data_IF_604543518326
#
_entry.id   IF_604543518326
#
_cell.length_a   1.000
_cell.length_b   1.000
_cell.length_c   1.000
_cell.angle_alpha   90.00
_cell.angle_beta   90.00
_cell.angle_gamma   90.00
#
_symmetry.space_group_name_H-M   'P 1'
#
loop_
_entity.id
_entity.type
_entity.pdbx_description
1 polymer ?
#
# COMPACT_ATOMS: atom_id res chain seq x y z
N UNK A 1 -5.44 12.01 9.95
CA UNK A 1 -5.07 10.78 8.66
C UNK A 1 -5.82 10.40 7.87
N UNK A 2 -5.44 9.65 6.81
CA UNK A 2 -6.48 9.46 5.93
C UNK A 2 -6.08 7.95 5.34
N UNK A 3 -7.00 7.10 5.21
CA UNK A 3 -6.65 5.55 4.82
C UNK A 3 -7.36 4.94 3.19
N UNK A 4 -6.79 4.39 2.44
CA UNK A 4 -7.03 4.53 1.15
C UNK A 4 -6.94 3.22 0.55
N UNK A 5 -7.49 2.51 -0.14
CA UNK A 5 -7.80 1.68 -0.87
C UNK A 5 -7.35 2.02 -2.72
N UNK A 6 -6.26 1.51 -3.02
CA UNK A 6 -6.43 1.72 -4.43
C UNK A 6 -6.31 0.65 -5.23
N UNK A 7 -7.21 0.14 -6.46
CA UNK A 7 -7.57 -0.61 -7.20
C UNK A 7 -6.41 -0.38 -8.63
N UNK A 8 -5.34 -0.92 -8.83
CA UNK A 8 -4.78 -0.93 -10.22
C UNK A 8 -5.40 -1.79 -11.07
N UNK A 9 -6.83 -1.51 -12.10
CA UNK A 9 -7.13 -1.64 -13.35
C UNK A 9 -7.07 -2.25 -14.00
N UNK A 10 -5.33 -1.42 -14.68
CA UNK A 10 -4.50 -1.55 -15.52
C UNK A 10 -3.15 -1.78 -14.99
N UNK A 11 -2.39 -3.09 -15.48
CA UNK A 11 -0.99 -3.16 -14.44
C UNK A 11 -0.08 -4.35 -15.31
N UNK A 12 1.01 -4.20 -15.08
CA UNK A 12 2.08 -4.83 -15.45
C UNK A 12 2.17 -5.77 -15.05
N UNK A 13 2.96 -6.80 -15.07
CA UNK A 13 2.94 -8.51 -14.65
C UNK A 13 3.18 -8.11 -13.32
N UNK A 14 4.24 -7.37 -12.90
CA UNK A 14 5.18 -7.19 -11.83
C UNK A 14 4.99 -5.94 -10.78
N UNK A 15 3.56 -5.46 -11.18
CA UNK A 15 3.07 -4.16 -10.55
C UNK A 15 1.96 -5.13 -9.63
N UNK A 16 2.04 -4.11 -8.38
CA UNK A 16 0.72 -5.06 -7.53
C UNK A 16 -0.46 -4.60 -8.02
N UNK A 17 -1.63 -5.31 -7.58
CA UNK A 17 -2.97 -5.13 -8.14
C UNK A 17 -4.05 -4.16 -7.23
N UNK A 18 -3.19 -3.99 -5.93
CA UNK A 18 -4.15 -3.39 -5.16
C UNK A 18 -3.14 -2.83 -4.29
N UNK A 19 -3.17 -1.60 -3.68
CA UNK A 19 -2.70 -1.00 -2.34
C UNK A 19 -3.32 -0.35 -1.62
N UNK A 20 -3.07 -0.35 -0.47
CA UNK A 20 -3.72 0.17 0.84
C UNK A 20 -2.72 1.40 1.50
N UNK A 21 -3.03 2.54 1.60
CA UNK A 21 -1.85 3.41 2.02
C UNK A 21 -2.72 4.16 3.38
N UNK A 22 -1.86 4.61 3.96
CA UNK A 22 -2.15 5.56 4.87
C UNK A 22 -1.53 6.99 4.83
N UNK A 23 -2.36 8.26 4.78
CA UNK A 23 -1.80 9.69 4.27
C UNK A 23 -1.87 9.93 5.69
N UNK A 24 -0.89 10.98 5.89
CA UNK A 24 -0.40 11.76 7.35
C UNK A 24 -0.69 13.25 6.95
N UNK A 25 -1.15 13.73 7.79
CA UNK A 25 -1.84 15.22 7.45
C UNK A 25 -1.24 16.25 6.39
N UNK A 26 0.00 15.87 6.01
CA UNK A 26 0.73 16.38 4.75
C UNK A 26 0.03 15.81 3.37
N UNK A 27 -0.68 14.70 3.74
CA UNK A 27 -0.82 14.07 2.59
C UNK A 27 -0.01 12.83 1.87
N UNK A 28 1.43 12.83 2.65
CA UNK A 28 2.20 11.73 1.53
C UNK A 28 2.37 10.48 2.61
N UNK A 29 2.48 9.70 1.90
CA UNK A 29 2.50 8.09 2.62
C UNK A 29 3.33 7.62 3.60
N UNK A 30 2.70 7.44 4.83
CA UNK A 30 3.02 6.76 6.10
C UNK A 30 3.47 5.31 6.17
N UNK A 31 2.58 4.95 5.64
CA UNK A 31 2.20 3.34 5.57
C UNK A 31 2.05 3.10 4.38
N UNK A 32 2.24 1.99 3.88
CA UNK A 32 1.78 1.13 2.55
C UNK A 32 1.76 -0.34 2.91
N UNK A 33 0.63 -0.85 2.05
CA UNK A 33 0.71 -2.58 1.56
C UNK A 33 0.57 -2.73 0.13
N UNK A 34 1.25 -3.28 -0.23
CA UNK A 34 1.13 -3.53 -1.73
C UNK A 34 0.80 -4.89 -2.18
N UNK A 35 -0.52 -5.56 -2.77
CA UNK A 35 -0.62 -6.93 -2.79
C UNK A 35 -0.69 -7.03 -4.55
N UNK A 36 -0.40 -8.45 -4.66
CA UNK A 36 0.00 -8.79 -5.89
C UNK A 36 -0.80 -9.98 -6.41
N UNK A 37 -0.96 -10.57 -7.77
CA UNK A 37 -2.16 -11.30 -8.48
C UNK A 37 -1.65 -12.76 -7.86
N UNK A 38 -0.26 -13.05 -7.16
CA UNK A 38 0.37 -14.40 -6.75
C UNK A 38 0.07 -14.57 -5.21
N UNK A 39 -0.92 -13.24 -4.82
CA UNK A 39 -1.52 -13.36 -3.30
C UNK A 39 0.03 -12.82 -2.08
N UNK A 40 0.70 -12.68 -2.71
CA UNK A 40 1.65 -11.90 -1.95
C UNK A 40 1.43 -10.73 -1.45
N UNK A 41 1.93 -10.50 -0.39
CA UNK A 41 1.70 -8.88 0.26
C UNK A 41 2.64 -8.14 0.56
N UNK A 42 3.24 -7.34 0.58
CA UNK A 42 4.93 -6.33 1.45
C UNK A 42 4.09 -4.66 2.00
N UNK A 43 4.67 -5.04 3.29
CA UNK A 43 4.20 -4.02 3.48
C UNK A 43 5.49 -2.86 4.11
N UNK A 44 5.47 -1.88 4.14
CA UNK A 44 6.53 -0.93 3.97
C UNK A 44 6.17 0.13 5.29
N UNK A 45 6.84 1.18 5.71
CA UNK A 45 6.74 1.80 7.02
C UNK A 45 6.78 1.62 8.28
N UNK A 46 6.59 2.64 9.36
CA UNK A 46 6.19 2.01 10.73
C UNK A 46 7.88 1.00 10.89
N UNK A 47 6.91 -0.38 11.43
CA UNK A 47 7.87 -1.71 11.98
C UNK A 47 8.38 -2.16 11.16
N UNK A 48 7.70 -2.15 9.93
CA UNK A 48 8.01 -2.82 8.42
C UNK A 48 9.73 -2.21 7.89
N UNK A 49 9.89 -0.93 7.70
CA UNK A 49 10.94 0.08 7.23
C UNK A 49 10.48 0.46 6.01
N UNK A 50 11.41 0.18 5.00
CA UNK A 50 11.28 0.10 3.34
C UNK A 50 10.44 1.43 3.31
N UNK A 51 10.98 2.70 4.07
CA UNK A 51 10.20 3.80 3.53
C UNK A 51 10.84 4.76 2.41
N UNK A 52 11.66 4.56 2.08
CA UNK A 52 12.31 4.51 0.49
C UNK A 52 11.27 4.17 -0.69
N UNK A 53 10.19 3.85 -0.04
CA UNK A 53 9.31 2.72 -1.46
C UNK A 53 8.01 3.91 -1.34
N UNK A 54 8.11 4.25 -0.11
CA UNK A 54 6.76 5.80 0.44
C UNK A 54 6.80 6.14 -0.58
N UNK A 55 5.73 6.98 -1.48
CA UNK A 55 5.40 8.54 -1.85
C UNK A 55 5.94 9.72 -1.05
N UNK A 56 6.38 10.71 -1.86
CA UNK A 56 7.03 11.57 -0.95
C UNK A 56 6.49 12.39 -1.55
N UNK A 57 5.33 12.35 -2.72
CA UNK A 57 4.34 13.42 -3.13
C UNK A 57 3.10 13.21 -2.87
N UNK A 58 2.73 14.54 -2.46
CA UNK A 58 1.59 14.80 -1.76
C UNK A 58 0.37 14.22 -2.56
N UNK A 59 -0.76 13.25 -2.06
CA UNK A 59 -1.77 13.15 -2.76
C UNK A 59 -3.02 14.29 -2.56
N UNK A 60 -3.67 14.35 -3.90
CA UNK A 60 -4.69 15.00 -4.11
C UNK A 60 -5.31 15.34 -2.90
N UNK A 61 -6.39 16.57 -3.05
CA UNK A 61 -7.56 16.38 -2.29
C UNK A 61 -8.93 17.35 -3.06
N UNK A 62 -9.99 16.61 -3.55
CA UNK A 62 -10.15 14.77 -2.90
C UNK A 62 -9.36 13.83 -3.39
N UNK A 63 -9.08 12.96 -2.50
CA UNK A 63 -8.47 11.90 -3.13
C UNK A 63 -8.63 10.75 -4.43
N UNK A 64 -9.87 11.56 -5.07
CA UNK A 64 -11.11 10.78 -5.83
C UNK A 64 -10.48 11.59 -7.13
N UNK A 65 -9.57 12.21 -6.93
CA UNK A 65 -9.58 12.86 -8.62
C UNK A 65 -8.25 12.19 -8.93
N UNK A 66 -7.48 11.00 -8.33
CA UNK A 66 -7.18 9.93 -8.86
C UNK A 66 -7.56 9.13 -9.87
N UNK A 67 -8.91 8.94 -9.44
CA UNK A 67 -9.18 8.19 -10.21
C UNK A 67 -8.82 8.19 -12.32
N UNK A 68 -9.40 7.18 -12.83
CA UNK A 68 -8.93 6.99 -13.92
C UNK A 68 -9.68 6.00 -14.50
N UNK A 69 -10.31 5.81 -15.42
CA UNK A 69 -11.50 5.49 -16.08
C UNK A 69 -10.96 4.07 -16.61
N UNK A 70 -10.86 2.73 -16.18
CA UNK A 70 -10.37 1.51 -16.75
C UNK A 70 -8.51 1.32 -16.39
N UNK A 71 -8.09 2.66 -15.63
CA UNK A 71 -7.25 2.34 -15.35
C UNK A 71 -6.42 2.29 -13.32
N UNK A 72 -7.33 3.51 -12.85
CA UNK A 72 -7.18 3.76 -11.00
C UNK A 72 -8.39 3.87 -10.46
N UNK A 73 -8.71 2.91 -9.33
CA UNK A 73 -9.87 3.43 -8.91
C UNK A 73 -9.33 3.77 -7.35
N UNK A 74 -9.44 4.80 -6.96
CA UNK A 74 -9.06 5.04 -5.04
C UNK A 74 -10.21 4.94 -4.72
N UNK A 75 -10.43 4.68 -3.32
CA UNK A 75 -11.47 4.95 -2.39
C UNK A 75 -11.00 4.97 -0.85
N UNK A 76 -11.36 5.58 -0.05
CA UNK A 76 -11.29 5.87 1.42
C UNK A 76 -11.84 5.20 2.04
N UNK A 77 -11.15 4.47 3.09
CA UNK A 77 -11.91 2.76 3.79
C UNK A 77 -11.08 3.76 5.29
N UNK A 78 -11.77 2.91 6.23
CA UNK A 78 -11.88 3.18 7.54
C UNK A 78 -10.58 2.91 8.18
N UNK A 79 -9.97 3.85 9.36
CA UNK A 79 -8.70 3.60 10.49
C UNK A 79 -8.79 1.91 10.30
N UNK A 80 -9.61 1.24 11.36
CA UNK A 80 -10.39 0.43 11.45
C UNK A 80 -9.46 -1.10 10.60
N UNK A 81 -10.28 -0.79 8.97
CA UNK A 81 -9.73 -1.93 8.26
C UNK A 81 -8.28 -1.66 8.01
N UNK A 82 -7.72 -0.53 7.92
CA UNK A 82 -6.49 -0.11 7.88
C UNK A 82 -6.04 -1.17 8.23
N UNK A 83 -6.09 -0.97 9.65
CA UNK A 83 -4.90 -1.51 11.03
C UNK A 83 -5.15 -2.35 10.89
N UNK A 84 -6.14 -3.23 10.70
CA UNK A 84 -7.07 -5.23 10.32
C UNK A 84 -5.74 -5.54 9.78
N UNK A 85 -5.60 -5.07 8.67
CA UNK A 85 -4.74 -5.66 7.14
C UNK A 85 -3.29 -5.79 8.04
N UNK A 86 -2.84 -4.24 8.49
CA UNK A 86 -1.80 -4.33 9.32
C UNK A 86 -1.51 -4.93 9.89
N UNK A 87 -2.09 -5.23 10.95
CA UNK A 87 -1.98 -6.73 11.55
C UNK A 87 -1.79 -7.87 11.37
N UNK A 88 -1.82 -8.07 9.79
CA UNK A 88 -1.68 -9.36 9.69
C UNK A 88 -0.55 -9.91 8.50
N UNK A 89 0.25 -8.45 8.56
CA UNK A 89 1.16 -8.18 7.51
C UNK A 89 2.52 -9.25 7.77
N UNK A 90 3.23 -10.07 7.68
CA UNK A 90 4.18 -10.66 7.73
C UNK A 90 5.36 -9.86 8.02
N UNK A 91 6.00 -9.88 9.19
CA UNK A 91 7.30 -9.32 9.20
C UNK A 91 8.62 -9.39 8.23
N UNK A 92 8.73 -8.62 7.66
CA UNK A 92 10.14 -8.84 6.81
C UNK A 92 11.62 -8.60 7.41
N UNK A 93 12.16 -8.69 7.03
CA UNK A 93 12.25 -10.07 5.61
C UNK A 93 11.92 -11.19 6.01
N UNK A 94 11.42 -11.82 6.61
CA UNK A 94 11.98 -12.47 7.61
C UNK A 94 11.20 -13.63 6.32
N UNK A 95 11.19 -13.72 6.29
CA UNK A 95 11.46 -14.23 5.61
C UNK A 95 11.64 -14.86 4.14
N UNK A 96 11.98 -14.18 3.80
CA UNK A 96 12.36 -14.05 3.09
C UNK A 96 13.36 -14.42 3.21
N UNK A 97 13.53 -14.26 2.93
CA UNK A 97 14.14 -15.02 2.96
C UNK A 97 14.71 -15.35 3.12
N UNK A 98 14.79 -15.61 3.83
CA UNK A 98 15.01 -15.98 3.72
C UNK A 98 15.13 -16.92 3.73
N UNK A 99 14.79 -17.05 3.58
CA UNK A 99 14.91 -17.83 3.16
C UNK A 99 15.75 -18.11 2.94
N UNK A 100 16.07 -18.39 2.76
CA UNK A 100 16.09 -18.50 2.83
C UNK A 100 17.03 -19.34 2.61
N UNK A 101 17.23 -19.47 2.92
CA UNK A 101 17.52 -19.59 3.03
C UNK A 101 18.05 -20.06 3.45
N UNK A 102 18.10 -20.11 3.57
CA UNK A 102 17.67 -20.69 3.52
C UNK A 102 18.04 -21.58 3.67
#
# INVERSE_FOLDING_TARGET
>A
MQYLWINYLSHEEDDPTESYVELGDDRRERRRMDFYDNGMGFAYGGLFGGEAVLSKVPYPDPVHTLNRVGELEVRTISARDFESLWGRMPERPTGFLEASFF
#
